data_IF_395000081080
#
_entry.id   IF_395000081080
#
_cell.length_a   1.000
_cell.length_b   1.000
_cell.length_c   1.000
_cell.angle_alpha   90.00
_cell.angle_beta   90.00
_cell.angle_gamma   90.00
#
_symmetry.space_group_name_H-M   'P 1'
#
loop_
_entity.id
_entity.type
_entity.pdbx_description
1 polymer ?
#
# COMPACT_ATOMS: atom_id res chain seq x y z
N UNK A 1 7.70 8.87 -3.70
CA UNK A 1 7.45 7.82 -2.37
C UNK A 1 7.54 6.43 -2.38
N UNK A 2 7.48 5.24 -1.92
CA UNK A 2 7.20 3.75 -2.76
C UNK A 2 5.80 3.63 -2.07
N UNK A 3 4.65 3.28 -3.25
CA UNK A 3 3.87 2.34 -2.65
C UNK A 3 3.93 1.26 -2.16
N UNK A 4 3.69 1.15 -0.79
CA UNK A 4 3.53 -0.14 -0.09
C UNK A 4 2.69 -1.71 -0.73
N UNK A 5 1.71 -1.18 -1.80
CA UNK A 5 1.12 -2.12 -2.54
C UNK A 5 1.68 -2.70 -3.96
N UNK A 6 2.30 -2.00 -4.48
CA UNK A 6 2.77 -2.35 -5.65
C UNK A 6 4.14 -2.23 -5.94
N UNK A 7 4.93 -1.90 -5.24
CA UNK A 7 5.93 -1.24 -4.49
C UNK A 7 6.97 -0.50 -5.80
N UNK A 8 6.16 0.32 -6.58
CA UNK A 8 6.26 1.30 -7.71
C UNK A 8 6.81 2.44 -7.22
N UNK A 9 6.91 3.43 -7.07
CA UNK A 9 7.53 4.51 -7.03
C UNK A 9 6.18 5.70 -7.72
N UNK A 10 5.68 6.14 -6.78
CA UNK A 10 4.70 7.62 -5.98
C UNK A 10 5.25 8.89 -7.04
N UNK A 11 4.65 8.92 -7.98
CA UNK A 11 5.40 10.17 -8.67
C UNK A 11 5.06 11.52 -7.90
N UNK A 12 6.04 13.24 -7.54
CA UNK A 12 5.35 13.78 -7.07
C UNK A 12 4.50 14.59 -8.00
N UNK A 13 3.13 14.43 -7.45
CA UNK A 13 2.05 15.10 -8.21
C UNK A 13 0.52 14.11 -8.16
N UNK A 14 1.33 12.60 -7.85
CA UNK A 14 0.21 11.44 -7.71
C UNK A 14 -0.72 11.17 -6.68
N UNK A 15 -1.94 10.79 -6.61
CA UNK A 15 -2.51 10.83 -5.38
C UNK A 15 -2.08 9.75 -4.63
N UNK A 16 -2.11 10.31 -3.16
CA UNK A 16 -1.65 8.84 -2.82
C UNK A 16 -2.75 8.74 -1.17
N UNK A 17 -2.48 7.68 -1.07
CA UNK A 17 -3.66 7.73 0.20
C UNK A 17 -2.73 6.35 1.50
N UNK A 18 -3.20 7.23 2.73
CA UNK A 18 -2.52 6.48 3.61
C UNK A 18 -3.25 5.55 4.44
N UNK A 19 -3.27 4.07 4.49
CA UNK A 19 -4.11 3.36 4.81
C UNK A 19 -3.23 2.79 6.26
N UNK A 20 -3.99 2.43 7.68
CA UNK A 20 -2.98 1.60 8.64
C UNK A 20 -3.04 0.10 8.30
N UNK A 21 -1.90 -0.36 8.29
CA UNK A 21 -1.71 -2.15 7.74
C UNK A 21 -1.75 -2.88 9.37
N UNK A 22 -3.20 -3.46 9.30
CA UNK A 22 -2.97 -3.93 10.67
C UNK A 22 -2.29 -5.33 11.27
N UNK A 23 -2.15 -5.65 10.12
CA UNK A 23 -0.79 -7.02 9.13
C UNK A 23 0.44 -7.11 10.00
N UNK A 24 0.90 -5.68 10.22
CA UNK A 24 2.12 -4.85 10.45
C UNK A 24 2.51 -5.29 11.98
N UNK A 25 3.30 -6.23 12.19
CA UNK A 25 3.16 -7.11 14.06
C UNK A 25 3.79 -6.01 15.06
N UNK A 26 4.10 -4.64 14.08
CA UNK A 26 4.57 -3.70 15.33
C UNK A 26 3.30 -2.72 15.17
N UNK A 27 2.15 -2.45 16.17
CA UNK A 27 0.75 -1.62 16.06
C UNK A 27 0.87 -1.16 15.00
N UNK A 28 0.24 -1.73 13.70
CA UNK A 28 -0.97 -0.75 12.93
C UNK A 28 0.08 0.20 12.65
N UNK A 29 1.24 -0.16 11.34
CA UNK A 29 1.76 1.11 10.38
C UNK A 29 1.65 1.57 9.35
N UNK A 30 1.25 2.91 9.61
CA UNK A 30 0.43 3.57 8.92
C UNK A 30 1.60 4.00 7.19
N UNK A 31 0.91 3.30 6.40
CA UNK A 31 1.92 3.13 5.10
C UNK A 31 1.03 3.55 4.02
N UNK A 32 1.76 4.50 2.83
CA UNK A 32 1.31 5.01 1.82
C UNK A 32 1.36 4.28 0.50
N UNK A 33 0.07 4.32 -0.23
CA UNK A 33 -0.09 3.57 -1.67
C UNK A 33 -0.90 4.55 -2.56
N UNK A 34 -0.70 4.35 -3.91
CA UNK A 34 -1.54 5.01 -4.78
C UNK A 34 -3.20 4.49 -4.59
N UNK A 35 -4.03 6.17 -4.47
CA UNK A 35 -5.30 6.19 -4.16
C UNK A 35 -5.90 5.91 -5.76
N UNK A 36 -5.51 5.50 -6.51
CA UNK A 36 -5.33 4.46 -7.82
C UNK A 36 -5.40 3.27 -7.66
N UNK A 37 -6.30 2.42 -7.76
CA UNK A 37 -6.17 1.12 -7.57
C UNK A 37 -4.85 0.44 -8.67
N UNK A 38 -3.54 -0.28 -8.22
CA UNK A 38 -2.45 -0.46 -8.84
C UNK A 38 -2.19 -2.26 -8.37
N UNK A 39 -1.60 -2.53 -9.65
CA UNK A 39 -1.43 -3.84 -9.52
C UNK A 39 -0.37 -4.44 -8.38
N UNK A 40 -0.81 -5.41 -7.45
CA UNK A 40 0.07 -5.89 -6.69
C UNK A 40 1.23 -6.35 -6.81
N UNK A 41 2.25 -6.28 -6.22
CA UNK A 41 3.69 -6.49 -6.06
C UNK A 41 3.89 -8.25 -6.29
N UNK A 42 3.99 -8.82 -7.25
CA UNK A 42 3.98 -10.20 -7.54
C UNK A 42 4.80 -10.87 -5.66
N UNK A 43 5.36 -9.84 -4.65
CA UNK A 43 5.79 -10.57 -3.81
C UNK A 43 4.65 -10.56 -2.69
N UNK A 44 3.72 -9.77 -2.84
CA UNK A 44 2.92 -9.58 -1.68
C UNK A 44 1.52 -10.51 -1.57
N UNK A 45 2.03 -11.55 -0.71
CA UNK A 45 1.03 -12.25 -0.54
C UNK A 45 -0.34 -12.29 0.17
N UNK A 46 -0.53 -10.58 0.16
CA UNK A 46 -1.57 -9.62 0.67
C UNK A 46 -2.76 -10.40 -0.17
N UNK A 47 -3.74 -10.76 0.68
CA UNK A 47 -5.02 -10.96 0.16
C UNK A 47 -5.57 -9.73 -0.69
N UNK A 48 -6.43 -9.86 -2.11
CA UNK A 48 -6.79 -8.83 -3.01
C UNK A 48 -8.45 -8.17 -2.06
N UNK A 49 -8.33 -7.80 -0.89
CA UNK A 49 -9.74 -8.12 -0.82
C UNK A 49 -9.15 -7.12 0.62
N UNK A 50 -9.59 -5.70 0.84
CA UNK A 50 -9.73 -4.67 1.87
C UNK A 50 -9.59 -5.55 3.16
N UNK A 51 -7.89 -4.86 3.90
CA UNK A 51 -8.16 -5.25 5.06
C UNK A 51 -9.58 -5.19 5.87
N UNK A 52 -10.35 -6.12 6.28
CA UNK A 52 -11.39 -5.78 7.65
C UNK A 52 -11.57 -4.75 8.29
#
# INVERSE_FOLDING_TARGET
MICARCNKLIEPGEKAETITNPGATAAGADIEIHADPCDPARQQTTPDGRWP
#
